data_IF_799997748522
#
_entry.id   IF_799997748522
#
_cell.length_a   1.000
_cell.length_b   1.000
_cell.length_c   1.000
_cell.angle_alpha   90.00
_cell.angle_beta   90.00
_cell.angle_gamma   90.00
#
_symmetry.space_group_name_H-M   'P 1'
#
loop_
_entity.id
_entity.type
_entity.pdbx_description
1 polymer ?
#
# COMPACT_ATOMS: atom_id res chain seq x y z
N UNK A 1 -8.48 -0.51 0.50
CA UNK A 1 -8.14 -1.66 0.88
C UNK A 1 -7.86 -1.67 2.11
N UNK A 2 -7.69 -2.61 3.41
CA UNK A 2 -7.03 -2.53 4.37
C UNK A 2 -5.85 -2.90 5.05
N UNK A 3 -5.19 -3.49 3.64
CA UNK A 3 -4.33 -4.09 3.98
C UNK A 3 -4.40 -5.58 3.87
N UNK A 4 -3.35 -6.72 4.27
CA UNK A 4 -3.24 -7.85 4.42
C UNK A 4 -3.58 -8.70 2.94
N UNK A 5 -3.28 -7.82 2.13
CA UNK A 5 -4.07 -8.04 0.94
C UNK A 5 -3.07 -9.39 0.18
N UNK A 6 -1.25 -9.27 -0.18
CA UNK A 6 -0.38 -9.89 -0.79
C UNK A 6 0.04 -11.20 -0.21
N UNK A 7 -0.47 -11.63 0.81
CA UNK A 7 -0.10 -12.47 1.60
C UNK A 7 -1.29 -13.87 1.76
N UNK A 8 -1.16 -14.89 1.82
CA UNK A 8 -2.14 -15.65 2.65
C UNK A 8 -2.75 -16.84 1.85
N UNK A 9 -2.08 -16.77 0.85
CA UNK A 9 -2.76 -17.57 -0.53
C UNK A 9 -1.22 -18.54 -1.21
N UNK A 10 -1.54 -20.18 -1.68
CA UNK A 10 -0.30 -20.54 -2.88
C UNK A 10 0.27 -19.66 -4.25
N UNK A 11 -0.93 -19.07 -4.28
CA UNK A 11 -0.69 -18.21 -5.58
C UNK A 11 0.23 -16.44 -5.53
N UNK A 12 -0.04 -15.88 -4.07
CA UNK A 12 0.54 -15.48 -3.63
C UNK A 12 2.33 -15.46 -3.25
N UNK A 13 2.25 -16.95 -2.49
CA UNK A 13 3.44 -17.56 -2.35
C UNK A 13 4.56 -17.26 -3.47
N UNK A 14 4.34 -17.91 -4.53
CA UNK A 14 4.83 -18.58 -5.66
C UNK A 14 4.96 -17.22 -6.58
N UNK A 15 4.28 -16.07 -6.71
CA UNK A 15 4.45 -14.85 -7.02
C UNK A 15 4.90 -13.52 -7.03
N UNK A 16 5.77 -13.82 -5.72
CA UNK A 16 5.66 -12.81 -4.46
C UNK A 16 4.51 -11.75 -4.76
N UNK A 17 3.63 -11.91 -4.10
CA UNK A 17 2.31 -11.01 -3.80
C UNK A 17 1.66 -10.43 -5.29
N UNK A 18 1.87 -11.02 -6.90
CA UNK A 18 1.97 -10.19 -7.53
C UNK A 18 0.79 -10.62 -8.19
N UNK A 19 -0.09 -11.95 -7.93
CA UNK A 19 -1.18 -11.86 -8.31
C UNK A 19 -2.26 -11.09 -7.63
N UNK A 20 -1.99 -10.89 -6.37
CA UNK A 20 -2.90 -9.99 -5.78
C UNK A 20 -2.56 -8.29 -5.47
N UNK A 21 -1.95 -8.30 -5.87
CA UNK A 21 -1.20 -6.42 -6.51
C UNK A 21 -1.82 -6.44 -8.09
N UNK A 22 -1.89 -7.72 -9.10
CA UNK A 22 -2.65 -7.19 -10.07
C UNK A 22 -3.55 -7.62 -10.04
N UNK A 23 -4.56 -8.03 -9.07
CA UNK A 23 -6.22 -8.43 -8.58
C UNK A 23 -6.45 -6.67 -8.28
N UNK A 24 -5.63 -6.00 -7.00
CA UNK A 24 -6.00 -4.85 -6.70
C UNK A 24 -6.17 -3.69 -7.96
N UNK A 25 -4.88 -3.82 -8.77
CA UNK A 25 -5.25 -3.01 -9.78
C UNK A 25 -6.22 -3.03 -10.66
N UNK A 26 -6.95 -4.60 -11.10
CA UNK A 26 -7.95 -4.74 -11.75
C UNK A 26 -9.07 -4.55 -11.42
N UNK A 27 -9.23 -4.03 -10.09
CA UNK A 27 -11.01 -3.83 -8.82
C UNK A 27 -10.92 -2.86 -8.76
N UNK A 28 -9.70 -1.62 -9.60
CA UNK A 28 -9.82 -0.25 -9.10
C UNK A 28 -9.46 -0.11 -7.68
N UNK A 29 -8.79 -0.31 -7.02
CA UNK A 29 -8.75 0.33 -5.44
C UNK A 29 -7.99 1.57 -5.53
N UNK A 30 -8.35 2.31 -5.35
CA UNK A 30 -7.68 3.89 -5.14
C UNK A 30 -6.42 4.21 -3.70
N UNK A 31 -7.13 3.19 -2.68
CA UNK A 31 -5.77 3.74 -1.27
C UNK A 31 -5.64 2.42 -0.70
N UNK A 32 -4.37 1.98 -0.41
CA UNK A 32 -4.44 1.07 0.51
C UNK A 32 -3.43 1.14 1.36
N UNK A 33 -3.37 -0.01 2.56
CA UNK A 33 -2.15 0.50 3.90
C UNK A 33 -1.41 -0.85 3.70
N UNK A 34 -0.88 -1.25 4.93
CA UNK A 34 -0.11 -2.64 5.05
C UNK A 34 0.36 -2.89 6.70
N UNK A 35 0.28 -4.57 6.46
CA UNK A 35 1.03 -5.04 7.34
C UNK A 35 1.60 -6.63 7.03
N UNK A 36 0.74 -7.66 6.58
CA UNK A 36 1.68 -9.09 6.07
C UNK A 36 2.77 -8.31 4.60
N UNK A 37 2.37 -7.49 4.19
CA UNK A 37 2.80 -7.05 2.58
C UNK A 37 4.44 -7.16 3.17
N UNK A 38 4.41 -6.13 4.42
CA UNK A 38 5.94 -6.16 5.10
C UNK A 38 6.72 -7.72 4.99
N UNK A 39 5.78 -8.73 4.53
CA UNK A 39 6.73 -9.99 4.84
C UNK A 39 7.30 -10.34 4.07
N UNK A 40 7.17 -9.27 2.58
CA UNK A 40 8.00 -9.91 1.38
C UNK A 40 9.20 -9.03 1.44
N UNK A 41 9.42 -8.06 2.14
CA UNK A 41 10.74 -7.48 2.40
C UNK A 41 10.77 -5.94 1.92
N UNK A 42 11.15 -5.08 2.54
CA UNK A 42 11.18 -3.84 2.22
C UNK A 42 11.41 -3.43 0.75
N UNK A 43 12.65 -4.22 0.03
CA UNK A 43 12.44 -3.92 -1.18
C UNK A 43 11.60 -3.74 -2.46
N UNK A 44 11.02 -5.04 -1.97
CA UNK A 44 9.58 -5.56 -2.29
C UNK A 44 8.55 -4.74 -2.60
N UNK A 45 7.81 -4.15 -1.13
CA UNK A 45 7.12 -3.19 -1.06
C UNK A 45 7.66 -1.73 -1.88
N UNK A 46 8.95 -1.42 -1.85
CA UNK A 46 8.93 -0.21 -2.34
C UNK A 46 9.01 -0.21 -3.89
N UNK A 47 9.54 -1.56 -4.58
CA UNK A 47 9.31 -1.73 -5.95
C UNK A 47 7.81 -1.62 -6.37
N UNK A 48 6.69 -2.16 -5.38
CA UNK A 48 5.50 -2.15 -5.90
C UNK A 48 5.26 -0.89 -5.51
N UNK A 49 4.79 -0.04 -4.49
CA UNK A 49 4.76 1.11 -4.27
C UNK A 49 5.13 2.41 -5.45
N UNK A 50 6.19 2.36 -6.29
CA UNK A 50 7.00 3.28 -6.88
C UNK A 50 6.93 2.82 -8.75
N UNK A 51 6.34 1.49 -8.76
CA UNK A 51 6.59 0.79 -9.77
C UNK A 51 4.77 0.79 -10.26
N UNK A 52 4.34 -0.39 -9.33
CA UNK A 52 3.38 -1.04 -9.60
C UNK A 52 2.04 0.08 -9.52
N UNK A 53 2.19 0.16 -8.65
CA UNK A 53 1.03 1.73 -7.69
C UNK A 53 1.42 3.04 -8.47
N UNK A 54 2.44 3.06 -9.10
CA UNK A 54 2.71 4.52 -9.12
C UNK A 54 1.52 5.37 -10.24
N UNK A 55 0.63 6.29 -9.27
CA UNK A 55 -0.16 7.19 -9.88
C UNK A 55 -1.52 6.56 -10.61
N UNK A 56 -1.44 5.25 -10.05
CA UNK A 56 -3.08 4.63 -10.13
C UNK A 56 -3.61 4.14 -8.85
N UNK A 57 -2.95 3.64 -7.28
CA UNK A 57 -3.17 3.01 -6.15
C UNK A 57 -2.04 4.06 -4.95
N UNK A 58 -2.72 4.58 -4.34
CA UNK A 58 -1.91 5.29 -3.03
C UNK A 58 -2.21 4.52 -1.88
N UNK A 59 -0.29 4.12 -1.94
CA UNK A 59 -0.02 3.10 -0.67
C UNK A 59 0.48 4.54 0.66
N UNK A 60 -0.73 4.17 1.57
CA UNK A 60 -0.26 5.34 2.93
C UNK A 60 -0.35 4.33 4.09
N UNK A 61 0.65 5.31 4.95
CA UNK A 61 1.08 4.72 6.28
C UNK A 61 1.66 5.82 6.93
N UNK A 62 0.74 6.73 8.18
CA UNK A 62 1.25 7.64 8.85
C UNK A 62 2.41 7.18 9.85
N UNK A 63 2.26 5.83 10.28
CA UNK A 63 2.81 5.47 11.56
C UNK A 63 4.51 4.45 10.97
N UNK A 64 4.71 4.48 9.25
CA UNK A 64 5.79 3.65 9.04
C UNK A 64 6.49 5.20 8.70
N UNK A 65 7.76 5.18 9.46
CA UNK A 65 9.06 5.77 9.48
C UNK A 65 10.58 4.99 9.45
N UNK A 66 12.00 5.83 8.84
CA UNK A 66 12.95 5.30 9.23
C UNK A 66 13.40 4.85 10.67
N UNK A 67 14.24 3.99 10.67
CA UNK A 67 15.24 3.94 11.87
C UNK A 67 15.98 5.20 12.37
N UNK A 68 16.31 5.63 11.34
CA UNK A 68 17.41 6.37 11.98
C UNK A 68 17.04 8.05 12.72
N UNK A 69 16.10 8.67 11.63
CA UNK A 69 15.63 10.37 12.06
C UNK A 69 14.10 10.31 12.30
N UNK A 70 13.46 8.98 11.77
CA UNK A 70 12.33 8.85 11.93
C UNK A 70 11.72 9.49 10.61
N UNK A 71 11.69 9.46 9.61
CA UNK A 71 11.40 10.12 8.47
C UNK A 71 10.21 9.51 7.49
N UNK A 72 8.88 10.12 7.35
CA UNK A 72 8.30 9.15 6.75
C UNK A 72 8.52 8.48 5.55
N UNK A 73 8.26 7.00 5.91
CA UNK A 73 8.78 6.02 4.72
C UNK A 73 7.51 5.91 3.21
N UNK A 74 6.62 6.65 3.58
CA UNK A 74 4.73 6.43 2.86
C UNK A 74 4.26 8.01 3.05
N UNK A 75 3.76 8.08 2.33
CA UNK A 75 2.37 9.77 1.78
C UNK A 75 1.50 8.84 3.60
N UNK A 76 1.17 10.11 4.41
CA UNK A 76 0.51 9.46 5.70
C UNK A 76 -1.07 9.34 5.14
N UNK A 77 -1.19 10.33 4.09
CA UNK A 77 -2.85 10.75 4.16
C UNK A 77 -2.69 10.96 2.45
N UNK A 78 -3.91 11.28 1.56
CA UNK A 78 -4.76 11.77 0.56
C UNK A 78 -5.93 12.67 0.82
N UNK A 79 -5.70 13.71 0.02
CA UNK A 79 -7.25 14.33 -0.38
C UNK A 79 -7.69 14.35 -1.62
N UNK A 80 -8.50 13.75 -1.82
CA UNK A 80 -9.72 13.72 -3.02
C UNK A 80 -10.60 14.09 -2.76
N UNK A 81 -11.18 14.70 -3.60
CA UNK A 81 -12.27 15.49 -4.39
C UNK A 81 -13.16 14.28 -5.07
N UNK A 82 -14.61 13.93 -4.11
CA UNK A 82 -14.88 13.54 -4.22
C UNK A 82 -16.53 13.52 -4.28
N UNK A 83 -17.46 13.70 -5.59
CA UNK A 83 -18.73 14.34 -5.79
C UNK A 83 -18.64 15.56 -5.18
N UNK A 84 -17.45 16.44 -5.36
CA UNK A 84 -17.18 18.00 -5.35
C UNK A 84 -17.17 18.24 -3.61
N UNK A 85 -16.59 16.94 -3.02
CA UNK A 85 -16.65 17.08 -1.39
C UNK A 85 -14.99 16.97 -0.93
N UNK A 86 -14.06 17.54 -0.52
CA UNK A 86 -13.07 16.72 -0.09
C UNK A 86 -12.72 16.31 0.81
N UNK A 87 -12.30 14.43 0.27
CA UNK A 87 -12.44 14.03 1.59
C UNK A 87 -10.88 13.81 1.93
N UNK A 88 -10.61 13.90 3.33
CA UNK A 88 -9.36 13.19 3.68
C UNK A 88 -9.10 11.65 4.26
N UNK A 89 -8.47 10.95 3.41
CA UNK A 89 -8.41 9.90 3.83
C UNK A 89 -6.36 9.32 4.22
N UNK A 90 -6.63 9.01 5.87
CA UNK A 90 -5.40 8.28 6.56
C UNK A 90 -4.87 6.97 6.27
N UNK A 91 -3.80 6.76 6.49
CA UNK A 91 -3.26 5.57 6.33
C UNK A 91 -3.13 5.28 7.13
N UNK A 92 -3.18 3.86 8.05
CA UNK A 92 -2.66 3.23 9.25
C UNK A 92 -2.06 2.07 9.07
N UNK A 93 -0.55 1.56 9.13
CA UNK A 93 -0.20 0.34 8.78
C UNK A 93 0.01 -0.58 10.08
N UNK A 94 -0.28 -1.65 10.61
CA UNK A 94 -0.43 -2.29 11.65
C UNK A 94 1.11 -2.03 12.80
N UNK A 95 1.00 -1.88 13.82
CA UNK A 95 2.12 -0.87 14.80
C UNK A 95 2.80 -1.94 15.21
#
# INVERSE_FOLDING_TARGET
>A
DGGDTWQGSATSLWTRGQDMIDAQKLLGVDVTTGHWEFTYGAERVRKVVDDDFAGRIDFLAQNVKTADFGDPVFAPYVIRDINGVLVGIIGQAFP
#
